data_IF_124612770786
#
_entry.id   IF_124612770786
#
_cell.length_a   1.000
_cell.length_b   1.000
_cell.length_c   1.000
_cell.angle_alpha   90.00
_cell.angle_beta   90.00
_cell.angle_gamma   90.00
#
_symmetry.space_group_name_H-M   'P 1'
#
loop_
_entity.id
_entity.type
_entity.pdbx_description
1 polymer ?
#
# COMPACT_ATOMS: atom_id res chain seq x y z
N UNK A 1 14.34 9.31 23.85
CA UNK A 1 14.40 9.47 21.87
C UNK A 1 13.03 9.82 21.66
N UNK A 2 12.83 10.95 20.81
CA UNK A 2 11.00 11.27 20.36
C UNK A 2 10.91 10.42 19.58
N UNK A 3 9.55 9.75 19.55
CA UNK A 3 9.41 8.71 19.36
C UNK A 3 8.82 9.29 17.30
N UNK A 4 8.54 10.36 17.33
CA UNK A 4 8.12 10.90 15.87
C UNK A 4 10.01 10.93 15.34
N UNK A 5 11.13 11.29 15.63
CA UNK A 5 12.34 10.73 15.33
C UNK A 5 12.73 9.52 14.98
N UNK A 6 12.31 8.50 15.66
CA UNK A 6 12.88 7.22 15.85
C UNK A 6 11.46 6.85 14.48
N UNK A 7 10.62 7.46 14.18
CA UNK A 7 9.66 6.62 13.20
C UNK A 7 10.01 7.36 11.96
N UNK A 8 11.03 8.68 11.62
CA UNK A 8 11.35 9.38 10.46
C UNK A 8 12.42 8.54 10.02
N UNK A 9 13.23 7.78 10.97
CA UNK A 9 14.72 7.13 10.92
C UNK A 9 14.02 5.83 10.00
N UNK A 10 13.44 5.42 10.65
CA UNK A 10 12.59 3.73 9.81
C UNK A 10 11.86 4.72 8.46
N UNK A 11 11.24 5.60 8.09
CA UNK A 11 11.12 6.25 6.87
C UNK A 11 12.31 6.17 5.61
N UNK A 12 13.03 6.79 6.38
CA UNK A 12 14.50 7.06 5.83
C UNK A 12 15.21 5.54 5.68
N UNK A 13 15.27 4.81 6.24
CA UNK A 13 15.84 3.59 6.57
C UNK A 13 15.21 2.78 5.35
N UNK A 14 14.03 2.46 5.24
CA UNK A 14 13.14 2.37 3.70
C UNK A 14 13.16 2.37 2.80
N UNK A 15 13.16 4.32 2.60
CA UNK A 15 13.64 4.77 1.84
C UNK A 15 14.57 4.52 0.88
N UNK A 16 15.65 4.56 1.87
CA UNK A 16 17.85 4.44 0.95
C UNK A 16 17.67 3.41 0.88
N UNK A 17 16.72 2.06 1.07
CA UNK A 17 17.18 0.85 0.83
C UNK A 17 15.88 0.61 -0.33
N UNK A 18 14.89 1.15 -0.98
CA UNK A 18 13.93 0.81 -1.81
C UNK A 18 14.79 1.66 -3.00
N UNK A 19 15.89 2.84 -3.21
CA UNK A 19 16.29 3.44 -3.73
C UNK A 19 17.25 2.69 -4.58
N UNK A 20 18.34 1.24 -4.13
CA UNK A 20 18.46 0.38 -4.85
C UNK A 20 17.68 -0.74 -5.36
N UNK A 21 18.47 -0.56 -6.72
CA UNK A 21 18.15 -1.74 -7.82
C UNK A 21 17.02 -2.07 -7.71
N UNK A 22 15.55 -2.14 -8.30
CA UNK A 22 14.48 -3.17 -8.01
C UNK A 22 15.02 -4.76 -7.45
N UNK A 23 15.63 -5.17 -8.73
CA UNK A 23 15.84 -6.33 -9.40
C UNK A 23 16.91 -7.13 -7.76
N UNK A 24 17.77 -6.12 -6.97
CA UNK A 24 18.65 -6.48 -6.05
C UNK A 24 18.13 -6.15 -4.90
N UNK A 25 16.96 -6.17 -4.50
CA UNK A 25 16.06 -5.98 -3.24
C UNK A 25 15.75 -7.49 -2.69
N UNK A 26 16.32 -7.32 -1.33
CA UNK A 26 16.28 -8.49 -0.50
C UNK A 26 14.92 -8.13 -0.10
N UNK A 27 14.26 -9.65 -0.58
CA UNK A 27 12.68 -10.02 0.54
C UNK A 27 12.77 -9.72 1.99
N UNK A 28 13.88 -10.72 2.45
CA UNK A 28 13.91 -10.39 3.66
C UNK A 28 13.90 -8.83 4.40
N UNK A 29 15.17 -7.92 3.98
CA UNK A 29 15.16 -6.91 4.09
C UNK A 29 14.01 -5.69 3.97
N UNK A 30 13.33 -6.24 2.87
CA UNK A 30 11.71 -5.13 2.79
C UNK A 30 10.78 -5.86 3.53
N UNK A 31 10.94 -7.10 4.41
CA UNK A 31 9.87 -7.61 4.63
C UNK A 31 10.10 -7.04 6.56
N UNK A 32 11.55 -7.00 6.98
CA UNK A 32 11.90 -6.18 7.72
C UNK A 32 11.41 -4.50 7.95
N UNK A 33 11.73 -3.93 7.20
CA UNK A 33 11.09 -2.17 6.91
C UNK A 33 10.13 -2.51 6.57
N UNK A 34 9.04 -2.90 6.11
CA UNK A 34 7.47 -3.22 6.21
C UNK A 34 7.17 -3.49 7.43
N UNK A 35 7.70 -4.24 8.29
CA UNK A 35 7.14 -4.69 9.97
C UNK A 35 7.80 -3.67 10.58
N UNK A 36 8.37 -2.45 10.55
CA UNK A 36 9.01 -2.02 11.01
C UNK A 36 8.58 -0.22 11.26
N UNK A 37 7.86 -0.30 9.92
CA UNK A 37 6.58 0.53 9.44
C UNK A 37 5.47 0.30 9.62
N UNK A 38 4.26 -0.93 9.74
CA UNK A 38 3.53 -1.25 10.15
C UNK A 38 3.79 -1.66 11.77
N UNK A 39 4.39 -1.34 12.33
CA UNK A 39 4.67 -1.34 13.89
C UNK A 39 4.99 0.15 14.47
N UNK A 40 4.96 1.39 13.70
CA UNK A 40 4.97 2.74 13.93
C UNK A 40 3.59 3.16 14.90
N UNK A 41 3.79 3.88 15.63
CA UNK A 41 2.61 4.69 16.24
C UNK A 41 2.15 5.78 15.09
N UNK A 42 1.04 5.23 14.46
CA UNK A 42 0.10 6.24 13.97
C UNK A 42 -0.82 7.36 14.32
N UNK A 43 -0.53 7.55 15.69
CA UNK A 43 -1.30 8.43 16.47
C UNK A 43 -0.31 9.80 16.34
N UNK A 44 0.86 9.24 15.82
CA UNK A 44 1.60 10.58 15.80
C UNK A 44 1.96 11.15 14.55
N UNK A 45 1.88 12.29 14.02
CA UNK A 45 1.88 12.81 12.16
C UNK A 45 3.78 12.29 12.20
N UNK A 46 4.01 11.54 11.41
CA UNK A 46 5.35 11.69 10.95
C UNK A 46 5.85 11.26 9.75
N UNK A 47 4.94 11.19 8.61
CA UNK A 47 4.79 11.26 7.73
C UNK A 47 4.08 12.31 6.65
N UNK A 48 4.98 12.82 5.50
CA UNK A 48 3.47 13.81 5.04
C UNK A 48 3.33 13.70 3.55
N UNK A 49 2.16 14.07 3.36
CA UNK A 49 1.62 13.80 1.70
C UNK A 49 2.32 13.26 0.73
N UNK A 50 3.64 14.28 0.81
CA UNK A 50 4.85 13.74 -0.56
C UNK A 50 5.39 12.62 -0.11
N UNK A 51 5.46 12.50 0.80
CA UNK A 51 7.07 11.67 1.58
C UNK A 51 6.14 10.07 1.26
N UNK A 52 4.89 9.73 1.47
CA UNK A 52 4.20 9.02 1.81
C UNK A 52 4.15 8.77 0.00
N UNK A 53 3.33 9.47 -0.89
CA UNK A 53 3.61 9.21 -2.16
C UNK A 53 4.98 8.55 -2.86
N UNK A 54 6.00 9.26 -2.70
CA UNK A 54 7.25 8.14 -3.03
C UNK A 54 7.21 7.23 -2.67
N UNK A 55 6.98 6.73 -1.32
CA UNK A 55 7.43 5.28 -0.59
C UNK A 55 6.44 4.45 -1.48
N UNK A 56 5.36 5.01 -1.04
CA UNK A 56 4.15 3.94 -1.34
C UNK A 56 4.37 3.49 -2.93
N UNK A 57 4.93 4.50 -4.04
CA UNK A 57 4.92 4.09 -5.63
C UNK A 57 6.22 3.36 -5.61
N UNK A 58 7.14 3.42 -4.77
CA UNK A 58 8.55 2.88 -4.56
C UNK A 58 8.43 1.24 -4.12
N UNK A 59 7.52 1.04 -3.25
CA UNK A 59 7.34 -0.02 -2.97
C UNK A 59 6.07 -1.05 -4.10
N UNK A 60 5.28 -0.16 -4.31
CA UNK A 60 4.99 -0.88 -5.85
C UNK A 60 5.34 -1.14 -6.64
N UNK A 61 6.66 -0.42 -7.42
CA UNK A 61 7.34 -0.55 -8.27
C UNK A 61 8.28 -2.07 -7.63
N UNK A 62 8.70 -2.15 -6.40
CA UNK A 62 9.86 -3.06 -5.89
C UNK A 62 8.51 -4.77 -5.79
N UNK A 63 7.26 -4.32 -5.02
CA UNK A 63 6.67 -5.86 -4.85
C UNK A 63 6.27 -6.46 -6.71
N UNK A 64 6.21 -4.89 -7.51
CA UNK A 64 5.42 -5.59 -8.74
C UNK A 64 6.82 -6.79 -9.63
N UNK A 65 8.19 -6.46 -8.72
CA UNK A 65 9.16 -7.85 -9.76
C UNK A 65 9.40 -9.19 -8.51
N UNK A 66 9.04 -8.64 -7.12
CA UNK A 66 9.20 -9.52 -6.57
C UNK A 66 8.09 -9.80 -5.51
N UNK A 67 7.20 -11.41 -6.54
CA UNK A 67 5.53 -11.25 -5.80
C UNK A 67 5.66 -12.12 -4.76
N UNK A 68 5.12 -11.76 -3.50
CA UNK A 68 5.23 -12.52 -1.94
C UNK A 68 3.48 -12.07 -1.66
N UNK A 69 3.28 -13.00 -0.97
CA UNK A 69 1.77 -12.91 -0.16
C UNK A 69 2.08 -11.98 0.67
N UNK A 70 3.35 -12.37 1.96
CA UNK A 70 3.04 -11.65 3.18
C UNK A 70 3.81 -10.14 2.43
N UNK A 71 3.98 -10.17 2.12
CA UNK A 71 5.24 -8.61 1.37
C UNK A 71 3.67 -8.05 1.07
N UNK A 72 2.79 -8.44 0.10
CA UNK A 72 1.69 -7.42 -0.53
C UNK A 72 0.51 -7.54 0.60
N UNK A 73 0.70 -8.63 1.55
CA UNK A 73 -0.30 -8.12 2.63
C UNK A 73 -0.03 -7.27 3.76
N UNK A 74 1.73 -6.78 4.17
CA UNK A 74 1.77 -5.77 4.97
C UNK A 74 1.95 -4.45 4.36
N UNK A 75 1.70 -4.87 3.28
CA UNK A 75 1.93 -3.21 1.80
C UNK A 75 0.11 -2.61 2.38
N UNK A 76 -0.37 -3.58 2.01
CA UNK A 76 -1.87 -3.57 2.26
C UNK A 76 -1.94 -2.46 3.70
N UNK A 77 -1.94 -3.31 4.72
CA UNK A 77 -1.94 -2.60 5.80
C UNK A 77 -0.93 -1.65 5.78
N UNK A 78 -0.02 -0.94 5.32
CA UNK A 78 0.63 0.31 5.60
C UNK A 78 0.22 1.10 4.87
N UNK A 79 -0.84 1.02 3.67
CA UNK A 79 -1.38 1.81 2.95
C UNK A 79 -2.43 1.97 3.66
N UNK A 80 -3.31 1.36 4.27
CA UNK A 80 -4.71 1.73 4.97
C UNK A 80 -4.33 2.42 6.60
N UNK A 81 -2.95 2.13 7.12
CA UNK A 81 -2.50 2.91 8.22
C UNK A 81 -2.16 4.30 7.78
N UNK A 82 -1.14 4.55 6.75
CA UNK A 82 -0.94 5.87 5.90
C UNK A 82 -2.37 6.76 5.67
N UNK A 83 -3.14 5.71 4.80
CA UNK A 83 -4.33 6.72 4.31
C UNK A 83 -5.36 7.26 5.21
N UNK A 84 -5.48 6.15 5.92
CA UNK A 84 -6.68 6.33 7.37
C UNK A 84 -5.90 7.29 8.52
N UNK A 85 -4.95 6.95 9.44
CA UNK A 85 -4.32 7.60 10.61
C UNK A 85 -3.64 8.94 10.08
N UNK A 86 -2.80 8.62 9.08
CA UNK A 86 -1.77 9.82 9.30
C UNK A 86 -2.67 10.82 8.14
N UNK A 87 -4.35 10.46 7.48
CA UNK A 87 -4.85 11.41 6.83
C UNK A 87 -4.25 11.87 5.46
N UNK A 88 -3.16 10.78 5.09
CA UNK A 88 -2.48 10.91 3.73
C UNK A 88 -3.10 11.18 2.52
N UNK A 89 -3.33 12.10 1.67
CA UNK A 89 -3.79 12.12 0.20
C UNK A 89 -2.97 11.89 -0.67
N UNK A 90 -2.96 11.10 -1.59
CA UNK A 90 -1.87 10.46 -2.77
C UNK A 90 -2.00 11.59 -4.11
N UNK A 91 -1.11 11.68 -5.03
CA UNK A 91 -1.51 12.39 -6.41
C UNK A 91 -1.87 10.89 -7.14
N UNK A 92 -3.04 11.74 -7.74
CA UNK A 92 -3.64 10.95 -9.07
C UNK A 92 -3.27 10.00 -9.48
N UNK A 93 -1.63 10.03 -10.35
CA UNK A 93 -1.23 8.91 -10.20
C UNK A 93 -0.44 7.95 -9.81
N UNK A 94 -0.21 8.24 -8.70
CA UNK A 94 -0.28 7.55 -7.59
C UNK A 94 -0.85 6.59 -6.84
N UNK A 95 -1.71 7.08 -6.47
CA UNK A 95 -3.27 6.61 -6.56
C UNK A 95 -3.70 5.84 -7.52
N UNK A 96 -3.30 5.89 -8.59
CA UNK A 96 -4.14 5.18 -10.08
C UNK A 96 -2.94 3.65 -9.74
N UNK A 97 -1.72 4.27 -9.97
CA UNK A 97 -0.66 2.88 -10.19
C UNK A 97 -0.97 2.30 -8.87
N UNK A 98 -1.09 2.24 -7.54
CA UNK A 98 -1.39 1.81 -6.21
C UNK A 98 -2.58 0.98 -6.19
N UNK A 99 -3.90 1.56 -6.84
CA UNK A 99 -4.67 1.02 -7.08
C UNK A 99 -4.93 -0.23 -7.82
N UNK A 100 -4.18 0.00 -8.99
CA UNK A 100 -3.87 -0.94 -10.01
C UNK A 100 -3.25 -1.96 -9.70
N UNK A 101 -2.23 -2.13 -9.21
CA UNK A 101 -1.09 -2.86 -8.10
C UNK A 101 -2.31 -4.00 -7.33
N UNK A 102 -2.67 -3.05 -6.41
CA UNK A 102 -3.75 -3.69 -5.46
C UNK A 102 -4.93 -4.43 -5.86
N UNK A 103 -5.18 -4.52 -6.88
CA UNK A 103 -6.50 -4.67 -7.90
C UNK A 103 -6.00 -6.02 -8.51
N UNK A 104 -4.77 -6.09 -9.10
CA UNK A 104 -4.13 -7.14 -9.62
C UNK A 104 -3.41 -8.04 -8.49
N UNK A 105 -3.72 -8.21 -7.64
CA UNK A 105 -3.42 -8.55 -6.23
C UNK A 105 -4.43 -9.94 -6.07
N UNK A 106 -5.58 -9.02 -6.04
CA UNK A 106 -7.04 -10.04 -6.10
C UNK A 106 -6.90 -11.16 -6.97
N UNK A 107 -6.18 -11.40 -8.04
CA UNK A 107 -5.93 -12.26 -9.18
C UNK A 107 -5.00 -13.38 -9.16
N UNK A 108 -4.35 -13.12 -8.25
CA UNK A 108 -2.60 -13.29 -7.94
C UNK A 108 -1.71 -13.55 -6.46
N UNK A 109 -3.00 -13.05 -5.48
CA UNK A 109 -2.40 -13.13 -3.85
C UNK A 109 -3.38 -14.68 -3.33
N UNK A 110 -3.20 -15.15 -1.90
CA UNK A 110 -4.00 -15.73 -1.53
C UNK A 110 -5.39 -14.96 -0.60
N UNK A 111 -6.34 -15.83 -0.47
CA UNK A 111 -7.52 -15.47 0.32
C UNK A 111 -7.32 -14.19 1.27
N UNK A 112 -6.27 -15.00 2.34
CA UNK A 112 -5.73 -14.14 3.62
C UNK A 112 -4.95 -12.79 3.03
N UNK A 113 -4.86 -12.66 1.95
CA UNK A 113 -4.23 -11.64 1.86
C UNK A 113 -4.67 -10.40 1.17
N UNK A 114 -5.75 -10.88 0.90
CA UNK A 114 -7.29 -10.04 0.38
C UNK A 114 -7.29 -9.24 1.17
N UNK A 115 -7.88 -9.34 2.66
CA UNK A 115 -8.32 -8.36 3.70
C UNK A 115 -7.62 -7.49 4.18
N UNK A 116 -6.36 -7.51 3.91
CA UNK A 116 -4.78 -6.19 4.07
C UNK A 116 -5.61 -5.12 3.05
N UNK A 117 -5.42 -6.06 1.35
CA UNK A 117 -5.69 -5.32 0.44
C UNK A 117 -6.94 -4.60 0.11
N UNK A 118 -8.08 -4.79 0.41
CA UNK A 118 -9.80 -4.11 -0.05
C UNK A 118 -9.48 -3.54 0.75
N UNK A 119 -8.75 -3.44 2.29
CA UNK A 119 -9.15 -2.46 3.37
C UNK A 119 -8.15 -0.82 2.83
N UNK A 120 -7.16 -1.69 1.88
CA UNK A 120 -6.03 -0.79 1.27
C UNK A 120 -6.54 0.09 0.14
N UNK A 121 -7.45 -0.91 -0.55
CA UNK A 121 -8.21 -0.43 -1.54
C UNK A 121 -8.91 1.00 -0.99
N UNK A 122 -10.03 0.33 -0.11
CA UNK A 122 -11.08 1.46 0.92
C UNK A 122 -10.59 2.18 1.30
N UNK A 123 -9.49 2.77 1.55
CA UNK A 123 -8.81 3.34 2.59
C UNK A 123 -8.37 4.65 1.60
N UNK A 124 -7.74 4.33 0.15
CA UNK A 124 -7.07 5.00 -0.99
C UNK A 124 -8.35 5.63 -1.94
N UNK A 125 -9.71 5.08 -1.74
CA UNK A 125 -10.63 5.52 -2.53
C UNK A 125 -11.43 6.35 -1.16
N UNK A 126 -11.79 6.31 -0.17
CA UNK A 126 -12.58 7.52 0.72
C UNK A 126 -11.51 7.98 1.11
N UNK A 127 -10.20 8.64 1.44
CA UNK A 127 -9.17 9.93 1.91
C UNK A 127 -8.99 10.52 0.00
N UNK A 128 -9.42 9.84 -1.15
CA UNK A 128 -9.28 10.90 -2.03
C UNK A 128 -10.37 11.08 -3.16
N UNK A 129 -11.72 10.70 -2.52
CA UNK A 129 -12.71 10.84 -2.52
C UNK A 129 -13.25 12.17 -3.69
N UNK A 130 -12.57 13.20 -3.16
CA UNK A 130 -12.92 14.64 -3.80
C UNK A 130 -11.92 14.65 -4.96
N UNK A 131 -10.66 13.91 -5.27
CA UNK A 131 -10.25 13.63 -6.45
C UNK A 131 -10.73 12.77 -7.57
N UNK A 132 -11.76 11.99 -6.94
CA UNK A 132 -12.19 10.67 -7.57
C UNK A 132 -13.39 11.25 -8.24
N UNK A 133 -13.67 11.92 -8.30
CA UNK A 133 -15.08 12.75 -9.00
C UNK A 133 -14.50 12.65 -10.79
N UNK A 134 -12.94 12.86 -10.65
CA UNK A 134 -12.71 12.52 -12.37
C UNK A 134 -12.06 11.00 -12.65
N UNK A 135 -12.19 9.94 -11.88
CA UNK A 135 -11.54 8.58 -11.92
C UNK A 135 -13.18 7.85 -11.69
N UNK A 136 -14.26 8.19 -11.94
CA UNK A 136 -15.15 7.26 -12.13
C UNK A 136 -14.79 5.93 -12.83
N UNK A 137 -14.43 5.78 -13.63
CA UNK A 137 -13.71 3.88 -13.68
C UNK A 137 -13.14 3.44 -12.74
N UNK A 138 -12.34 3.73 -12.16
CA UNK A 138 -11.93 2.68 -11.06
C UNK A 138 -12.60 2.08 -9.69
N UNK A 139 -13.90 3.16 -9.43
CA UNK A 139 -15.00 2.34 -8.36
C UNK A 139 -15.25 1.51 -8.90
N UNK A 140 -15.77 1.43 -10.49
CA UNK A 140 -16.65 0.33 -11.05
C UNK A 140 -15.62 -0.92 -11.35
N UNK A 141 -14.53 -0.95 -11.88
CA UNK A 141 -13.27 -1.85 -11.46
C UNK A 141 -13.36 -2.95 -10.34
N UNK A 142 -13.23 -1.76 -9.30
CA UNK A 142 -13.42 -2.82 -7.98
C UNK A 142 -14.38 -3.57 -7.77
N UNK A 143 -15.95 -2.62 -7.80
CA UNK A 143 -16.81 -3.86 -7.81
C UNK A 143 -16.93 -5.15 -8.93
N UNK A 144 -16.15 -4.90 -9.98
CA UNK A 144 -16.28 -5.99 -10.86
C UNK A 144 -15.19 -6.69 -10.34
N UNK A 145 -13.87 -6.63 -9.67
CA UNK A 145 -13.70 -7.71 -9.36
C UNK A 145 -13.76 -8.59 -7.77
N UNK A 146 -14.48 -7.29 -6.91
CA UNK A 146 -14.92 -8.36 -5.88
C UNK A 146 -16.07 -9.53 -6.44
N UNK A 147 -16.92 -9.44 -7.74
CA UNK A 147 -17.59 -10.04 -7.87
C UNK A 147 -17.14 -11.58 -8.80
N UNK A 148 -15.63 -11.53 -9.42
CA UNK A 148 -14.98 -12.39 -9.61
C UNK A 148 -14.63 -13.23 -8.70
N UNK A 149 -14.05 -12.91 -7.25
CA UNK A 149 -13.80 -13.35 -5.92
C UNK A 149 -14.66 -13.65 -5.31
N UNK A 150 -16.09 -14.02 -5.23
CA UNK A 150 -17.36 -14.50 -4.62
C UNK A 150 -17.49 -15.69 -5.40
N UNK A 151 -17.07 -16.39 -6.38
CA UNK A 151 -17.67 -17.43 -7.42
C UNK A 151 -17.11 -18.69 -7.27
N UNK A 152 -16.49 -19.12 -6.49
CA UNK A 152 -15.84 -20.36 -5.98
C UNK A 152 -16.30 -20.68 -5.13
N UNK A 153 -17.30 -20.80 -4.63
CA UNK A 153 -18.29 -21.12 -3.42
C UNK A 153 -19.72 -21.57 -3.34
N UNK A 154 -19.87 -21.81 -4.73
CA UNK A 154 -21.37 -22.54 -5.06
C UNK A 154 -20.55 -23.89 -6.28
N UNK A 155 -19.80 -24.34 -5.70
CA UNK A 155 -20.42 -26.10 -6.29
C UNK A 155 -19.61 -27.03 -5.22
#
# INVERSE_FOLDING_TARGET
MDIVLKQQTYLKECYDSLLRKKERQDPEELKQNLRKLNECNYSFQFISSRDADVIIVLLVDVLSVVPNDDLVSRFGQLVFDICTKQKVTLETRSLHKTMEFLLKAFSSCSLWTLTNCISACGALLYSNVSRLEQASHMAITMHESLHLTSLPFLL
#
